data_IF_600252049247
#
_entry.id   IF_600252049247
#
_cell.length_a   1.000
_cell.length_b   1.000
_cell.length_c   1.000
_cell.angle_alpha   90.00
_cell.angle_beta   90.00
_cell.angle_gamma   90.00
#
_symmetry.space_group_name_H-M   'P 1'
#
loop_
_entity.id
_entity.type
_entity.pdbx_description
1 polymer ?
#
# COMPACT_ATOMS: atom_id res chain seq x y z
N UNK A 1 4.99 75.47 11.89
CA UNK A 1 4.81 74.16 11.37
C UNK A 1 5.74 73.38 11.11
N UNK A 2 6.15 72.29 12.10
CA UNK A 2 7.19 71.48 12.18
C UNK A 2 7.33 69.93 11.48
N UNK A 3 7.57 69.83 10.87
CA UNK A 3 7.78 68.82 9.78
C UNK A 3 8.07 67.84 10.51
N UNK A 4 7.05 66.80 10.97
CA UNK A 4 7.45 65.58 11.41
C UNK A 4 8.39 64.32 10.63
N UNK A 5 10.07 64.99 10.48
CA UNK A 5 10.72 63.93 9.58
C UNK A 5 10.62 62.35 10.60
N UNK A 6 9.79 61.60 9.82
CA UNK A 6 10.27 60.10 9.86
C UNK A 6 11.58 59.48 9.81
N UNK A 7 11.92 59.09 11.08
CA UNK A 7 13.11 58.51 11.64
C UNK A 7 13.12 56.99 11.40
N UNK A 8 14.07 56.52 10.62
CA UNK A 8 14.15 55.41 10.04
C UNK A 8 13.27 54.71 9.09
N UNK A 9 13.89 55.18 7.80
CA UNK A 9 13.35 54.10 6.71
C UNK A 9 15.20 53.71 6.24
N UNK A 10 15.57 52.89 7.06
CA UNK A 10 16.68 52.02 6.80
C UNK A 10 16.56 50.90 5.93
N UNK A 11 16.83 51.04 4.45
CA UNK A 11 16.65 50.40 3.61
C UNK A 11 17.30 49.15 3.76
N UNK A 12 16.90 47.69 3.36
CA UNK A 12 17.14 46.44 3.53
C UNK A 12 18.46 46.28 3.05
N UNK A 13 20.24 46.13 3.36
CA UNK A 13 21.30 45.65 2.28
C UNK A 13 21.41 44.58 1.53
N UNK A 14 21.69 44.63 0.51
CA UNK A 14 21.82 43.79 -0.38
C UNK A 14 22.09 42.14 0.40
N UNK A 15 22.97 42.14 1.35
CA UNK A 15 23.64 41.39 2.19
C UNK A 15 22.51 40.70 2.67
N UNK A 16 22.01 41.42 3.51
CA UNK A 16 20.76 40.90 4.47
C UNK A 16 19.64 40.21 3.52
N UNK A 17 19.08 40.67 2.46
CA UNK A 17 18.36 40.56 1.41
C UNK A 17 18.73 38.55 1.02
N UNK A 18 19.65 38.92 0.39
CA UNK A 18 20.17 37.69 0.20
C UNK A 18 20.57 36.72 1.35
N UNK A 19 21.07 36.66 2.28
CA UNK A 19 21.08 35.89 3.36
C UNK A 19 19.56 35.29 4.19
N UNK A 20 18.49 36.38 3.79
CA UNK A 20 16.98 36.08 3.98
C UNK A 20 16.33 34.79 3.29
N UNK A 21 16.96 35.47 1.39
CA UNK A 21 16.75 34.56 0.62
C UNK A 21 16.98 33.28 0.77
N UNK A 22 18.53 32.69 1.42
CA UNK A 22 19.34 31.20 1.89
C UNK A 22 18.50 30.74 2.89
N UNK A 23 18.21 32.10 3.87
CA UNK A 23 17.13 30.65 5.12
C UNK A 23 16.34 30.47 4.36
N UNK A 24 15.16 31.20 3.64
CA UNK A 24 13.45 30.78 2.89
C UNK A 24 14.14 29.68 2.08
N UNK A 25 14.90 29.53 1.46
CA UNK A 25 15.42 28.27 0.89
C UNK A 25 15.80 27.23 1.21
N UNK A 26 16.32 27.11 2.26
CA UNK A 26 17.25 26.15 3.33
C UNK A 26 15.60 25.46 3.90
N UNK A 27 14.66 26.51 4.17
CA UNK A 27 12.96 26.33 4.63
C UNK A 27 12.43 25.55 3.87
N UNK A 28 12.51 26.21 3.03
CA UNK A 28 11.42 25.34 1.44
C UNK A 28 12.47 24.04 1.04
N UNK A 29 13.54 23.52 0.99
CA UNK A 29 14.34 22.37 0.97
C UNK A 29 13.66 21.42 1.73
N UNK A 30 13.31 21.98 3.11
CA UNK A 30 12.93 20.67 4.42
C UNK A 30 11.39 20.71 4.46
N UNK A 31 10.79 21.41 3.76
CA UNK A 31 9.39 21.58 3.54
C UNK A 31 9.14 20.55 2.25
N UNK A 32 9.16 20.61 1.19
CA UNK A 32 9.38 20.02 0.13
C UNK A 32 10.17 18.23 0.74
N UNK A 33 10.75 18.08 1.48
CA UNK A 33 11.21 17.05 1.51
C UNK A 33 10.27 16.26 2.67
N UNK A 34 9.94 16.98 3.88
CA UNK A 34 8.76 15.94 4.62
C UNK A 34 7.71 16.37 3.34
N UNK A 35 6.97 17.03 2.54
CA UNK A 35 6.10 16.90 1.41
C UNK A 35 6.16 15.79 1.20
N UNK A 36 7.13 14.93 0.20
CA UNK A 36 7.38 14.08 -0.10
C UNK A 36 7.75 12.61 0.51
N UNK A 37 7.85 12.55 1.74
CA UNK A 37 7.44 12.05 2.58
C UNK A 37 5.59 11.41 3.00
N UNK A 38 5.68 12.74 3.54
CA UNK A 38 3.94 12.58 3.19
C UNK A 38 3.19 11.54 2.13
N UNK A 39 3.36 12.12 1.25
CA UNK A 39 2.86 11.48 -0.15
C UNK A 39 3.44 10.08 -0.11
N UNK A 40 4.79 9.54 0.10
CA UNK A 40 4.91 8.41 0.13
C UNK A 40 4.36 7.42 1.03
N UNK A 41 3.95 7.91 1.90
CA UNK A 41 3.16 7.12 3.48
C UNK A 41 1.70 7.21 2.77
N UNK A 42 1.29 8.43 2.19
CA UNK A 42 -0.63 8.28 1.96
C UNK A 42 -0.46 7.15 0.57
N UNK A 43 0.27 7.07 -0.34
CA UNK A 43 0.39 6.10 -1.23
C UNK A 43 0.32 4.66 -0.64
N UNK A 44 1.66 4.26 0.32
CA UNK A 44 1.56 3.33 0.90
C UNK A 44 0.22 3.00 1.81
N UNK A 45 -0.16 3.18 2.13
CA UNK A 45 -1.34 3.07 2.76
C UNK A 45 -2.83 2.75 1.53
N UNK A 46 -2.71 3.64 0.69
CA UNK A 46 -3.80 3.64 -0.33
C UNK A 46 -3.87 1.93 -1.23
N UNK A 47 -2.20 1.62 -1.63
CA UNK A 47 -1.91 0.39 -2.10
C UNK A 47 -2.09 -0.66 -0.43
N UNK A 48 -2.07 -0.70 0.43
CA UNK A 48 -2.23 -1.33 1.84
C UNK A 48 -4.43 -1.66 1.75
N UNK A 49 -4.46 -0.73 1.44
CA UNK A 49 -6.31 -0.79 1.39
C UNK A 49 -6.73 -1.36 0.26
N UNK A 50 -6.42 -1.11 -0.89
CA UNK A 50 -6.35 -1.92 -2.15
C UNK A 50 -5.65 -3.38 -1.71
N UNK A 51 -4.66 -3.99 -1.57
CA UNK A 51 -4.70 -5.07 -1.13
C UNK A 51 -5.95 -5.66 0.22
N UNK A 52 -6.31 -5.58 0.68
CA UNK A 52 -7.09 -5.92 1.50
C UNK A 52 -8.56 -6.04 1.11
N UNK A 53 -9.06 -4.91 -0.26
CA UNK A 53 -9.80 -5.25 -1.29
C UNK A 53 -9.96 -5.97 -1.68
N UNK A 54 -8.44 -6.34 -2.11
CA UNK A 54 -8.33 -7.63 -3.19
C UNK A 54 -8.57 -8.66 -2.64
N UNK A 55 -8.24 -8.84 -1.31
CA UNK A 55 -8.31 -10.14 -0.21
C UNK A 55 -9.56 -10.00 0.25
N UNK A 56 -10.73 -9.13 0.27
CA UNK A 56 -12.09 -9.45 0.71
C UNK A 56 -13.06 -9.54 -1.07
N UNK A 57 -12.51 -9.61 -2.31
CA UNK A 57 -13.03 -9.90 -3.37
C UNK A 57 -12.90 -11.30 -3.32
N UNK A 58 -11.80 -11.83 -2.91
CA UNK A 58 -11.09 -12.94 -3.00
C UNK A 58 -11.96 -14.13 -2.12
N UNK A 59 -12.20 -13.68 -0.83
CA UNK A 59 -12.98 -13.94 0.14
C UNK A 59 -14.94 -14.05 -0.74
N UNK A 60 -15.08 -13.30 -0.99
CA UNK A 60 -16.46 -13.88 -1.70
C UNK A 60 -16.19 -14.25 -2.58
N UNK A 61 -15.19 -14.36 -3.12
CA UNK A 61 -15.13 -15.50 -5.19
C UNK A 61 -15.43 -16.98 -3.51
N UNK A 62 -14.11 -17.11 -2.56
CA UNK A 62 -14.28 -18.41 -2.28
C UNK A 62 -15.68 -19.13 -1.38
N UNK A 63 -16.45 -17.95 -0.92
CA UNK A 63 -17.71 -18.37 -0.40
C UNK A 63 -18.77 -18.30 -1.79
N UNK A 64 -18.44 -17.78 -2.56
CA UNK A 64 -19.47 -18.52 -3.87
C UNK A 64 -19.10 -19.72 -4.52
N UNK A 65 -17.74 -20.40 -4.31
CA UNK A 65 -17.02 -21.83 -4.85
C UNK A 65 -17.96 -22.85 -4.14
N UNK A 66 -18.19 -23.76 -4.40
CA UNK A 66 -18.71 -24.70 -4.07
C UNK A 66 -17.87 -25.73 -3.17
N UNK A 67 -18.63 -26.42 -1.83
CA UNK A 67 -17.46 -27.15 -1.77
C UNK A 67 -16.79 -28.45 -1.76
N UNK A 68 -17.51 -29.43 -3.12
CA UNK A 68 -17.11 -30.31 -4.13
C UNK A 68 -15.84 -29.35 -4.75
N UNK A 69 -15.86 -28.45 -5.21
CA UNK A 69 -14.66 -28.31 -5.93
C UNK A 69 -13.59 -27.38 -5.20
N UNK A 70 -14.05 -26.98 -3.95
CA UNK A 70 -12.45 -27.01 -3.07
C UNK A 70 -12.25 -27.91 -2.42
N UNK A 71 -12.46 -28.88 -2.44
CA UNK A 71 -12.54 -30.71 -1.63
C UNK A 71 -11.85 -30.94 -2.54
N UNK A 72 -11.72 -30.79 -3.83
CA UNK A 72 -11.00 -31.87 -4.61
C UNK A 72 -9.33 -31.49 -4.78
N UNK A 73 -9.42 -33.26 -4.71
CA UNK A 73 -7.57 -32.85 -4.14
C UNK A 73 -6.67 -32.54 -5.59
N UNK A 74 -7.27 -32.91 -6.65
CA UNK A 74 -6.30 -32.56 -7.74
C UNK A 74 -6.33 -30.81 -8.37
N UNK A 75 -7.44 -30.09 -7.69
CA UNK A 75 -7.77 -28.99 -7.87
C UNK A 75 -6.55 -28.22 -6.75
N UNK A 76 -6.95 -28.23 -5.46
CA UNK A 76 -7.20 -28.23 -4.28
C UNK A 76 -6.19 -28.91 -3.33
N UNK A 77 -4.94 -29.72 -3.20
CA UNK A 77 -4.28 -30.17 -2.90
C UNK A 77 -4.39 -29.35 -1.36
N UNK A 78 -4.22 -30.37 -0.28
CA UNK A 78 -4.28 -30.06 1.44
C UNK A 78 -2.93 -29.40 1.89
N UNK A 79 -3.40 -28.37 2.31
CA UNK A 79 -2.39 -27.41 3.28
C UNK A 79 -1.15 -27.29 2.05
N UNK A 80 -1.75 -26.73 0.76
CA UNK A 80 -0.91 -26.56 -0.46
C UNK A 80 -1.48 -25.12 -0.87
N UNK A 81 -0.37 -24.12 -0.71
CA UNK A 81 -0.66 -22.79 -1.54
C UNK A 81 -1.07 -22.95 -3.44
N UNK A 82 -2.16 -22.67 -3.70
CA UNK A 82 -2.96 -22.95 -5.14
C UNK A 82 -2.54 -21.06 -5.54
N UNK A 83 -2.42 -20.80 -6.90
CA UNK A 83 -3.60 -19.62 -7.62
C UNK A 83 -4.68 -19.54 -7.60
N UNK A 84 -5.21 -18.33 -7.10
CA UNK A 84 -6.92 -18.01 -7.30
C UNK A 84 -7.25 -18.44 -8.77
N UNK A 85 -8.42 -18.95 -8.65
CA UNK A 85 -9.21 -19.42 -10.02
C UNK A 85 -9.54 -17.78 -10.74
N UNK A 86 -9.65 -16.82 -10.41
CA UNK A 86 -8.89 -15.57 -10.77
C UNK A 86 -7.65 -14.89 -11.48
N UNK A 87 -6.99 -16.14 -11.55
CA UNK A 87 -5.57 -15.80 -11.52
C UNK A 87 -4.45 -15.44 -11.26
N UNK A 88 -3.10 -15.86 -11.68
CA UNK A 88 -2.30 -15.36 -10.45
C UNK A 88 -1.94 -14.07 -10.36
N UNK A 89 -2.40 -13.35 -11.13
CA UNK A 89 -1.96 -11.45 -10.90
C UNK A 89 -3.15 -10.30 -11.31
N UNK A 90 -3.97 -9.90 -10.26
CA UNK A 90 -4.37 -8.82 -10.34
C UNK A 90 -3.95 -7.63 -10.32
N UNK A 91 -3.60 -6.55 -11.42
CA UNK A 91 -3.07 -5.38 -11.48
C UNK A 91 -4.27 -4.66 -10.66
N UNK A 92 -4.13 -3.49 -10.04
CA UNK A 92 -4.67 -2.34 -9.85
C UNK A 92 -4.27 -0.91 -10.28
N UNK A 93 -5.11 0.18 -10.57
CA UNK A 93 -4.67 1.49 -10.70
C UNK A 93 -4.38 2.40 -9.44
N UNK A 94 -3.24 2.62 -8.54
CA UNK A 94 -3.43 3.38 -7.81
C UNK A 94 -3.07 4.54 -7.99
N UNK A 95 -3.51 5.60 -8.14
CA UNK A 95 -2.72 7.38 -8.45
C UNK A 95 -1.61 7.23 -9.65
N UNK A 96 -1.66 6.21 -11.05
CA UNK A 96 -0.85 6.25 -11.66
C UNK A 96 -0.23 5.50 -11.54
N UNK A 97 0.04 4.00 -10.61
CA UNK A 97 0.75 3.07 -10.34
C UNK A 97 0.13 2.08 -10.80
N UNK A 98 0.27 1.14 -11.78
CA UNK A 98 -0.24 -0.17 -11.50
C UNK A 98 0.61 -0.85 -10.50
N UNK A 99 -0.31 -1.66 -9.67
CA UNK A 99 0.34 -2.38 -8.52
C UNK A 99 -0.29 -3.90 -8.87
N UNK A 100 0.21 -5.09 -9.09
CA UNK A 100 0.30 -6.19 -9.34
C UNK A 100 -0.22 -6.67 -7.82
N UNK A 101 -1.39 -7.36 -7.57
CA UNK A 101 -1.76 -8.32 -6.35
C UNK A 101 -1.62 -9.82 -6.87
N UNK A 102 -0.95 -10.57 -6.36
CA UNK A 102 -0.71 -12.11 -6.10
C UNK A 102 -1.46 -13.03 -5.54
N UNK A 103 -3.01 -13.44 -5.50
CA UNK A 103 -3.66 -13.72 -4.44
C UNK A 103 -3.62 -15.43 -4.55
N UNK A 104 -3.34 -16.27 -3.91
CA UNK A 104 -3.24 -17.68 -3.28
C UNK A 104 -4.11 -17.69 -2.16
N UNK A 105 -4.55 -19.17 -2.43
CA UNK A 105 -5.82 -20.08 -1.79
C UNK A 105 -4.87 -21.06 -1.43
N UNK A 106 -5.15 -21.59 0.17
CA UNK A 106 -4.96 -22.88 0.38
C UNK A 106 -5.92 -23.32 1.46
N UNK A 107 -6.16 -24.69 0.67
CA UNK A 107 -7.38 -25.13 1.61
C UNK A 107 -6.94 -26.23 2.06
N UNK A 108 -6.89 -26.26 3.69
CA UNK A 108 -7.05 -27.02 4.54
C UNK A 108 -8.43 -27.87 4.97
N UNK A 109 -8.20 -29.09 5.12
CA UNK A 109 -9.48 -30.42 5.61
C UNK A 109 -9.59 -30.37 6.94
N UNK A 110 -10.59 -29.68 7.64
CA UNK A 110 -10.61 -29.50 8.67
C UNK A 110 -11.36 -31.16 9.25
N UNK A 111 -12.48 -31.54 8.85
CA UNK A 111 -13.28 -32.93 9.02
C UNK A 111 -13.25 -33.29 7.54
N UNK A 112 -14.57 -33.87 7.68
CA UNK A 112 -15.16 -34.45 6.58
C UNK A 112 -16.43 -33.71 5.83
N UNK A 113 -16.74 -32.71 6.70
CA UNK A 113 -17.71 -31.38 6.09
C UNK A 113 -17.30 -29.82 6.31
N UNK A 114 -16.03 -29.75 7.47
CA UNK A 114 -15.52 -28.50 6.74
C UNK A 114 -13.70 -27.93 6.46
N UNK A 115 -13.79 -27.48 5.82
CA UNK A 115 -12.79 -26.59 5.14
C UNK A 115 -12.06 -25.51 5.48
N UNK A 116 -11.38 -25.05 5.85
CA UNK A 116 -10.86 -23.80 5.91
C UNK A 116 -10.14 -23.38 4.76
N UNK A 117 -10.37 -22.26 4.20
CA UNK A 117 -9.21 -21.62 3.37
C UNK A 117 -9.04 -20.55 3.67
N UNK A 118 -7.62 -20.59 3.55
CA UNK A 118 -6.67 -19.63 3.70
C UNK A 118 -6.11 -18.72 2.25
N UNK A 119 -6.63 -16.81 2.50
CA UNK A 119 -6.36 -16.25 1.03
C UNK A 119 -5.11 -15.66 1.68
N UNK A 120 -4.17 -15.61 1.12
CA UNK A 120 -3.08 -14.67 1.33
C UNK A 120 -2.89 -13.78 -0.49
N UNK A 121 -2.84 -12.73 -0.15
CA UNK A 121 -2.71 -11.95 -1.21
C UNK A 121 -1.07 -11.18 -1.15
N UNK A 122 -0.31 -11.34 -2.06
CA UNK A 122 1.11 -10.73 -2.02
C UNK A 122 1.55 -9.54 -3.08
N UNK A 123 2.06 -8.28 -2.26
CA UNK A 123 2.51 -7.86 -3.41
C UNK A 123 3.97 -7.06 -2.83
N UNK A 124 4.42 -6.24 -4.16
CA UNK A 124 5.36 -5.69 -4.10
C UNK A 124 5.60 -4.49 -3.91
N UNK A 125 6.43 -3.57 -3.40
CA UNK A 125 6.30 -1.91 -3.34
C UNK A 125 7.91 -1.39 -3.11
N UNK A 126 8.66 -0.42 -3.89
CA UNK A 126 9.61 -0.07 -3.80
C UNK A 126 8.84 1.11 -2.46
N UNK A 127 10.10 0.87 -1.55
CA UNK A 127 10.68 2.10 -0.62
C UNK A 127 11.80 2.28 -0.07
N UNK A 128 11.71 3.58 1.00
CA UNK A 128 13.15 3.85 1.43
C UNK A 128 13.77 2.95 2.61
N UNK A 129 14.81 2.60 2.63
CA UNK A 129 16.07 1.85 3.71
C UNK A 129 16.58 2.69 3.77
N UNK A 130 17.54 2.50 5.21
CA UNK A 130 19.25 2.82 5.24
C UNK A 130 19.69 2.69 4.36
N UNK A 131 19.49 1.61 3.22
CA UNK A 131 20.50 1.68 2.02
C UNK A 131 20.31 2.13 0.83
N UNK A 132 19.31 2.59 0.46
CA UNK A 132 18.60 3.15 -0.67
C UNK A 132 17.24 2.65 -1.03
N UNK A 133 16.70 2.97 -2.13
CA UNK A 133 15.19 2.24 -2.58
C UNK A 133 15.26 0.87 -3.06
N UNK A 134 14.53 0.19 -2.37
CA UNK A 134 14.32 -0.99 -2.53
C UNK A 134 13.55 -1.61 -2.49
N UNK A 135 12.88 -2.82 -2.99
CA UNK A 135 11.52 -3.36 -3.27
C UNK A 135 11.48 -4.32 -1.81
N UNK A 136 10.26 -4.00 -1.19
CA UNK A 136 9.81 -4.52 -0.11
C UNK A 136 8.39 -5.46 -0.31
N UNK A 137 8.37 -6.97 0.07
CA UNK A 137 7.53 -7.86 -0.26
C UNK A 137 6.52 -7.00 1.23
N UNK A 138 5.16 -7.29 0.42
CA UNK A 138 4.18 -7.51 1.50
C UNK A 138 3.21 -8.32 1.37
N UNK A 139 2.75 -8.56 2.43
CA UNK A 139 1.04 -9.88 2.07
C UNK A 139 -0.12 -9.56 3.31
N UNK A 140 -0.91 -9.75 2.96
CA UNK A 140 -2.14 -9.69 3.68
C UNK A 140 -2.77 -10.86 3.77
N UNK A 141 -3.56 -11.66 5.04
CA UNK A 141 -3.87 -13.06 4.70
C UNK A 141 -4.92 -12.97 5.75
N UNK A 142 -6.17 -13.57 4.77
CA UNK A 142 -7.47 -13.91 5.86
C UNK A 142 -7.90 -15.39 5.58
N UNK A 143 -8.72 -16.15 6.72
CA UNK A 143 -9.24 -17.24 6.62
C UNK A 143 -10.52 -17.17 6.88
N UNK A 144 -11.18 -18.35 6.24
CA UNK A 144 -12.46 -18.24 6.15
C UNK A 144 -13.05 -19.99 6.25
N UNK A 145 -14.19 -20.43 7.10
CA UNK A 145 -14.85 -21.37 6.98
C UNK A 145 -15.25 -22.18 5.55
N UNK A 146 -15.66 -23.12 4.91
CA UNK A 146 -16.23 -23.54 3.49
C UNK A 146 -17.15 -24.70 4.69
N UNK A 147 -18.11 -24.82 4.31
CA UNK A 147 -19.18 -26.03 5.09
C UNK A 147 -19.84 -26.55 4.08
N UNK A 148 -19.89 -28.05 3.91
CA UNK A 148 -20.56 -28.87 3.56
C UNK A 148 -22.18 -28.74 3.48
N UNK A 149 -22.61 -28.43 2.64
CA UNK A 149 -24.45 -28.03 2.82
C UNK A 149 -25.20 -29.53 2.26
#
# INVERSE_FOLDING_TARGET
>A
MVASVRKNEKGMTLLETVVALAIVFIVFLGLADAGLLVFDFNINNAIRDEGVKVTEMEMATVRGTSYSTLNDPVLYPDNVAKQSPNGSVVPRQIRGLTVNYAPRWTVIRLNADNLQVAINVAWQRSAWTSSGRALRNYSHQVTTIVRNR
#
